data_IF_054506401117
#
_entry.id   IF_054506401117
#
_cell.length_a   1.000
_cell.length_b   1.000
_cell.length_c   1.000
_cell.angle_alpha   90.00
_cell.angle_beta   90.00
_cell.angle_gamma   90.00
#
_symmetry.space_group_name_H-M   'P 1'
#
loop_
_entity.id
_entity.type
_entity.pdbx_description
1 polymer ?
#
# COMPACT_ATOMS: atom_id res chain seq x y z
N UNK A 1 26.42 19.59 1.67
CA UNK A 1 26.65 19.65 0.12
C UNK A 1 26.71 19.13 -1.23
N UNK A 2 27.66 18.34 -1.36
CA UNK A 2 27.05 18.00 -3.02
C UNK A 2 26.41 16.76 -2.77
N UNK A 3 26.27 16.23 -1.65
CA UNK A 3 25.70 14.75 -1.36
C UNK A 3 24.17 15.00 -1.47
N UNK A 4 23.77 16.19 -1.11
CA UNK A 4 22.16 16.47 -0.91
C UNK A 4 21.73 16.48 -2.55
N UNK A 5 22.24 17.07 -3.71
CA UNK A 5 21.03 16.75 -4.74
C UNK A 5 21.47 15.51 -5.47
N UNK A 6 22.29 14.84 -5.60
CA UNK A 6 21.72 13.57 -6.06
C UNK A 6 20.78 12.81 -5.42
N UNK A 7 20.78 12.74 -4.05
CA UNK A 7 19.74 12.52 -3.01
C UNK A 7 18.28 12.80 -3.88
N UNK A 8 18.23 13.72 -3.85
CA UNK A 8 17.07 14.51 -3.75
C UNK A 8 16.23 14.08 -5.61
N UNK A 9 17.53 14.12 -6.44
CA UNK A 9 16.76 13.18 -7.21
C UNK A 9 17.09 11.87 -7.62
N UNK A 10 17.07 11.47 -6.68
CA UNK A 10 16.96 10.11 -6.46
C UNK A 10 15.84 9.49 -5.86
N UNK A 11 15.35 10.30 -5.06
CA UNK A 11 14.02 10.05 -4.79
C UNK A 11 12.87 10.16 -5.38
N UNK A 12 13.02 10.88 -6.57
CA UNK A 12 11.96 10.95 -7.76
C UNK A 12 11.80 10.26 -8.61
N UNK A 13 13.29 9.33 -8.74
CA UNK A 13 13.06 8.47 -9.48
C UNK A 13 12.65 6.96 -9.59
N UNK A 14 12.15 6.10 -10.07
CA UNK A 14 11.59 4.64 -9.79
C UNK A 14 12.33 3.83 -9.33
N UNK A 15 12.00 3.08 -8.35
CA UNK A 15 13.15 1.97 -8.42
C UNK A 15 12.85 0.65 -8.44
N UNK A 16 13.68 -0.25 -8.68
CA UNK A 16 13.52 -1.41 -9.34
C UNK A 16 13.16 -2.32 -7.71
N UNK A 17 13.29 -3.44 -8.31
CA UNK A 17 13.16 -4.84 -7.15
C UNK A 17 13.86 -4.69 -6.85
N UNK A 18 13.16 -4.30 -4.68
CA UNK A 18 14.08 -4.49 -3.69
C UNK A 18 13.96 -5.23 -3.02
N UNK A 19 14.75 -5.91 -1.94
CA UNK A 19 14.64 -6.94 -1.12
C UNK A 19 14.23 -5.94 0.04
N UNK A 20 12.81 -6.76 0.79
CA UNK A 20 12.62 -6.89 1.80
C UNK A 20 13.24 -6.37 3.17
N UNK A 21 13.18 -5.46 3.84
CA UNK A 21 14.47 -5.07 5.45
C UNK A 21 14.02 -6.26 5.82
N UNK A 22 15.61 -6.62 6.58
CA UNK A 22 15.92 -7.28 7.44
C UNK A 22 14.80 -7.70 8.65
N UNK A 23 14.70 -6.36 9.53
CA UNK A 23 13.87 -6.29 10.18
C UNK A 23 12.93 -6.45 10.18
N UNK A 24 12.07 -6.50 9.52
CA UNK A 24 10.58 -6.69 9.06
C UNK A 24 10.33 -8.70 9.69
N UNK A 25 8.84 -8.38 10.06
CA UNK A 25 8.68 -9.82 10.47
C UNK A 25 7.86 -10.41 9.16
N UNK A 26 7.78 -11.98 9.27
CA UNK A 26 7.53 -13.01 8.38
C UNK A 26 6.26 -12.55 7.50
N UNK A 27 5.18 -12.06 8.11
CA UNK A 27 4.19 -11.73 6.77
C UNK A 27 4.57 -10.28 6.46
N UNK A 28 4.88 -9.08 7.64
CA UNK A 28 5.57 -8.11 6.53
C UNK A 28 6.51 -8.29 5.19
N UNK A 29 7.41 -9.36 5.83
CA UNK A 29 7.95 -9.81 4.17
C UNK A 29 7.25 -10.28 2.73
N UNK A 30 6.44 -11.19 3.51
CA UNK A 30 6.05 -11.78 2.52
C UNK A 30 5.20 -10.82 1.70
N UNK A 31 4.00 -9.89 2.61
CA UNK A 31 3.42 -8.84 1.63
C UNK A 31 4.63 -8.15 1.04
N UNK A 32 5.28 -8.04 1.25
CA UNK A 32 6.76 -6.82 0.45
C UNK A 32 6.76 -7.50 -0.44
N UNK A 33 7.37 -8.80 -0.88
CA UNK A 33 7.34 -9.87 -1.34
C UNK A 33 6.51 -9.81 -2.63
N UNK A 34 4.97 -10.15 -2.45
CA UNK A 34 4.11 -10.20 -2.86
C UNK A 34 3.81 -8.92 -3.89
N UNK A 35 3.62 -8.02 -3.45
CA UNK A 35 3.69 -6.52 -3.96
C UNK A 35 4.95 -6.00 -4.81
N UNK A 36 6.12 -5.69 -4.38
CA UNK A 36 7.49 -5.19 -4.80
C UNK A 36 7.24 -5.75 -6.35
N UNK A 37 7.20 -6.78 -7.33
CA UNK A 37 7.08 -6.88 -8.43
C UNK A 37 6.13 -6.08 -9.19
N UNK A 38 4.74 -6.18 -8.69
CA UNK A 38 3.93 -4.78 -9.30
C UNK A 38 4.12 -3.84 -9.28
N UNK A 39 4.73 -3.02 -7.98
CA UNK A 39 5.05 -1.78 -8.33
C UNK A 39 6.11 -1.38 -8.92
N UNK A 40 6.97 -2.63 -8.91
CA UNK A 40 8.26 -2.10 -9.82
C UNK A 40 8.17 -1.90 -11.02
N UNK A 41 7.02 -3.03 -11.84
CA UNK A 41 6.34 -3.17 -13.38
C UNK A 41 5.61 -1.82 -13.53
N UNK A 42 4.88 -1.45 -12.55
CA UNK A 42 4.62 0.11 -12.84
C UNK A 42 5.60 1.18 -12.99
N UNK A 43 6.49 1.44 -12.16
CA UNK A 43 7.47 2.65 -12.40
C UNK A 43 6.70 3.60 -11.54
N UNK A 44 5.61 3.36 -10.34
CA UNK A 44 5.27 3.95 -10.14
C UNK A 44 5.87 4.61 -8.40
N UNK A 45 6.50 3.44 -8.10
CA UNK A 45 7.05 3.55 -6.84
C UNK A 45 8.74 4.02 -6.93
N UNK A 46 8.55 5.45 -6.02
CA UNK A 46 10.57 6.04 -5.52
C UNK A 46 10.42 5.82 -4.32
N UNK A 47 11.66 6.34 -4.57
CA UNK A 47 12.61 6.01 -3.02
C UNK A 47 11.58 6.91 -1.80
N UNK A 48 11.18 8.13 -2.21
CA UNK A 48 9.82 8.66 -1.00
C UNK A 48 8.91 7.90 -0.77
N UNK A 49 8.73 7.22 -1.53
CA UNK A 49 7.52 5.63 -1.26
C UNK A 49 7.68 4.89 -0.47
N UNK A 50 9.32 4.77 0.12
CA UNK A 50 9.92 3.59 0.60
C UNK A 50 8.86 3.38 2.26
N UNK A 51 9.27 4.55 3.09
CA UNK A 51 8.48 4.52 3.93
C UNK A 51 6.87 3.89 3.68
N UNK A 52 6.45 4.47 2.99
CA UNK A 52 4.50 4.14 2.97
C UNK A 52 4.64 2.60 2.45
N UNK A 53 5.73 2.11 1.89
CA UNK A 53 5.62 0.82 1.40
C UNK A 53 5.55 -0.52 2.90
N UNK A 54 7.12 -0.06 3.41
CA UNK A 54 7.39 -0.12 4.92
C UNK A 54 6.13 -0.05 5.81
N UNK A 55 5.44 1.15 5.82
CA UNK A 55 4.15 1.07 6.51
C UNK A 55 3.32 0.01 6.10
N UNK A 56 2.96 0.59 4.89
CA UNK A 56 1.69 -0.91 4.63
C UNK A 56 1.94 -2.60 4.52
N UNK A 57 3.03 -2.89 4.78
CA UNK A 57 3.75 -4.29 4.83
C UNK A 57 3.57 -4.85 6.16
N UNK A 58 4.08 -3.52 7.40
CA UNK A 58 4.24 -3.87 8.54
C UNK A 58 2.36 -3.98 9.06
N UNK A 59 1.52 -2.82 8.95
CA UNK A 59 0.25 -2.95 8.83
C UNK A 59 -0.45 -4.67 8.51
N UNK A 60 0.05 -4.46 6.76
CA UNK A 60 -0.99 -5.76 6.28
C UNK A 60 -0.19 -7.55 7.26
N UNK A 61 0.89 -7.14 7.21
CA UNK A 61 1.60 -8.40 8.32
C UNK A 61 0.90 -8.71 9.89
N UNK A 62 0.32 -7.19 10.07
CA UNK A 62 -0.21 -7.54 11.34
C UNK A 62 -1.52 -7.93 11.63
N UNK A 63 -2.37 -7.73 10.36
CA UNK A 63 -3.72 -8.05 10.39
C UNK A 63 -3.50 -10.04 9.79
N UNK A 64 -2.20 -10.50 9.07
CA UNK A 64 -2.37 -11.58 9.44
C UNK A 64 -1.71 -12.15 10.99
N UNK A 65 -0.67 -11.73 11.64
CA UNK A 65 -0.52 -12.06 12.62
C UNK A 65 -1.66 -12.35 13.76
N UNK A 66 -2.60 -10.93 13.80
CA UNK A 66 -3.54 -11.24 14.25
C UNK A 66 -4.65 -12.29 14.14
N UNK A 67 -4.85 -12.21 12.92
CA UNK A 67 -6.28 -13.19 12.69
C UNK A 67 -5.64 -14.65 12.90
N UNK A 68 -4.08 -15.17 13.16
CA UNK A 68 -3.65 -16.44 13.40
C UNK A 68 -4.59 -16.68 15.01
N UNK A 69 -3.58 -15.00 16.01
CA UNK A 69 -3.98 -15.14 17.04
C UNK A 69 -5.67 -15.60 17.32
N UNK A 70 -6.10 -14.32 16.45
CA UNK A 70 -7.75 -14.85 16.97
C UNK A 70 -8.39 -16.42 16.63
N UNK A 71 -8.13 -16.98 15.44
CA UNK A 71 -8.18 -18.59 15.31
C UNK A 71 -7.66 -19.26 16.23
N UNK A 72 -6.84 -18.36 16.92
CA UNK A 72 -6.38 -20.00 18.31
C UNK A 72 -7.04 -19.99 19.52
N UNK A 73 -8.05 -19.43 19.06
CA UNK A 73 -9.42 -19.07 20.47
C UNK A 73 -9.35 -18.81 21.41
N UNK A 74 -8.48 -17.95 21.23
CA UNK A 74 -9.13 -16.74 23.12
C UNK A 74 -9.79 -16.64 23.56
N UNK A 75 -10.13 -16.81 24.99
CA UNK A 75 -11.27 -16.16 25.69
C UNK A 75 -11.99 -14.89 25.03
N UNK A 76 -13.15 -14.72 25.37
CA UNK A 76 -13.85 -13.69 24.81
C UNK A 76 -12.97 -12.12 25.00
N UNK A 77 -12.59 -11.96 25.80
CA UNK A 77 -11.95 -10.55 26.01
C UNK A 77 -10.87 -10.54 25.19
N UNK A 78 -9.94 -11.57 25.10
CA UNK A 78 -8.72 -11.02 24.11
C UNK A 78 -8.78 -11.36 23.04
N UNK A 79 -10.22 -12.21 22.78
CA UNK A 79 -10.79 -11.73 21.30
C UNK A 79 -11.44 -10.80 20.48
N UNK A 80 -11.58 -10.13 21.33
CA UNK A 80 -12.45 -8.53 21.39
C UNK A 80 -11.44 -7.50 20.91
N UNK A 81 -10.22 -7.80 22.06
CA UNK A 81 -9.13 -6.72 21.85
C UNK A 81 -8.62 -7.03 20.78
N UNK A 82 -7.94 -8.57 20.41
CA UNK A 82 -7.22 -8.89 19.15
C UNK A 82 -7.99 -8.36 17.61
N UNK A 83 -9.41 -8.39 17.87
CA UNK A 83 -10.32 -7.93 16.43
C UNK A 83 -10.19 -6.29 16.54
N UNK A 84 -10.02 -5.60 17.35
CA UNK A 84 -10.09 -4.21 17.62
C UNK A 84 -8.77 -3.97 16.92
N UNK A 85 -7.56 -4.99 17.65
CA UNK A 85 -6.49 -4.35 16.69
C UNK A 85 -6.17 -4.53 15.12
N UNK A 86 -6.61 -5.67 15.13
CA UNK A 86 -7.15 -6.24 13.55
C UNK A 86 -7.70 -4.85 12.73
N UNK A 87 -8.71 -4.51 13.40
CA UNK A 87 -9.55 -3.71 12.52
C UNK A 87 -8.91 -2.38 11.91
N UNK A 88 -8.24 -1.96 13.32
CA UNK A 88 -7.22 -0.71 12.97
C UNK A 88 -6.30 -0.85 11.64
N UNK A 89 -5.32 -1.78 12.06
CA UNK A 89 -4.31 -2.67 10.98
C UNK A 89 -5.44 -2.57 10.09
N UNK A 90 -6.45 -3.47 9.77
CA UNK A 90 -6.81 -3.32 8.23
C UNK A 90 -7.16 -1.70 7.83
N UNK A 91 -7.67 -1.00 8.77
CA UNK A 91 -7.79 0.32 8.24
C UNK A 91 -6.72 1.10 7.67
N UNK A 92 -5.32 0.91 8.69
CA UNK A 92 -4.06 1.48 8.09
C UNK A 92 -3.40 0.98 6.70
N UNK A 93 -3.43 -0.48 6.99
CA UNK A 93 -3.17 -1.11 5.21
C UNK A 93 -4.05 -0.72 3.86
N UNK A 94 -5.13 0.14 4.52
CA UNK A 94 -5.97 0.05 3.04
C UNK A 94 -5.52 1.41 2.60
N UNK A 95 -5.59 2.42 3.87
CA UNK A 95 -4.52 3.79 3.43
C UNK A 95 -3.69 3.49 2.60
N UNK A 96 -2.49 2.72 3.41
CA UNK A 96 -1.25 2.46 2.97
C UNK A 96 -1.23 2.05 1.30
N UNK A 97 -1.69 1.31 1.42
CA UNK A 97 -2.31 0.77 0.04
C UNK A 97 -2.68 1.71 -1.14
N UNK A 98 -3.88 2.46 -0.61
CA UNK A 98 -4.16 3.84 -1.34
C UNK A 98 -3.44 4.50 -1.95
N UNK A 99 -1.97 4.82 -1.61
CA UNK A 99 -1.54 5.53 -1.10
C UNK A 99 -0.56 5.41 -2.64
N UNK A 100 0.05 3.89 -2.48
CA UNK A 100 0.71 2.39 -2.85
C UNK A 100 0.19 2.59 -4.19
N UNK A 101 -1.45 3.08 -4.71
CA UNK A 101 -1.51 2.53 -6.02
C UNK A 101 -2.15 0.87 -6.10
N UNK A 102 -2.40 0.27 -5.07
CA UNK A 102 -2.64 -1.04 -5.08
C UNK A 102 -4.24 -1.40 -4.80
N UNK A 103 -5.27 -0.54 -4.62
CA UNK A 103 -6.23 -0.51 -4.59
C UNK A 103 -6.90 -0.23 -6.19
N UNK A 104 -7.57 -1.46 -6.45
CA UNK A 104 -8.32 -1.13 -7.36
C UNK A 104 -8.91 0.24 -8.07
N UNK A 105 -9.61 1.08 -6.80
CA UNK A 105 -9.67 2.85 -7.34
C UNK A 105 -8.28 3.43 -7.56
N UNK A 106 -7.37 2.92 -6.49
CA UNK A 106 -6.24 4.06 -6.62
C UNK A 106 -4.85 3.61 -7.88
N UNK A 107 -5.52 2.16 -8.64
CA UNK A 107 -4.30 1.95 -9.78
C UNK A 107 -4.94 2.49 -10.76
N UNK A 108 -6.65 2.71 -11.04
CA UNK A 108 -7.36 3.30 -12.06
C UNK A 108 -7.18 4.93 -12.30
N UNK A 109 -6.37 5.27 -10.94
CA UNK A 109 -5.55 7.09 -11.33
C UNK A 109 -5.48 7.50 -12.05
N UNK A 110 -4.28 7.17 -12.30
CA UNK A 110 -3.33 7.51 -13.78
C UNK A 110 -4.18 7.53 -14.70
N UNK A 111 -4.98 6.16 -15.11
CA UNK A 111 -5.93 6.37 -16.48
C UNK A 111 -6.67 7.39 -16.48
N UNK A 112 -7.59 7.38 -15.39
CA UNK A 112 -8.58 8.29 -15.01
C UNK A 112 -8.02 9.48 -15.39
N UNK A 113 -6.99 10.10 -14.97
CA UNK A 113 -6.97 11.46 -15.43
C UNK A 113 -5.92 11.38 -16.72
N UNK A 114 -5.44 10.49 -17.49
CA UNK A 114 -5.39 10.33 -18.69
C UNK A 114 -7.04 10.46 -19.49
N UNK A 115 -7.74 9.49 -19.08
CA UNK A 115 -9.04 9.76 -19.37
C UNK A 115 -9.93 10.67 -19.06
N UNK A 116 -9.45 11.86 -18.10
CA UNK A 116 -10.30 12.80 -17.41
C UNK A 116 -10.84 14.11 -18.29
N UNK A 117 -10.13 13.94 -19.69
CA UNK A 117 -10.32 14.71 -20.65
C UNK A 117 -11.33 14.69 -21.62
N UNK A 118 -11.05 13.12 -21.69
CA UNK A 118 -12.34 12.80 -22.55
C UNK A 118 -13.81 12.13 -21.75
N UNK A 119 -13.60 12.30 -20.41
CA UNK A 119 -15.09 12.27 -19.68
C UNK A 119 -15.94 13.65 -19.46
N UNK A 120 -14.59 13.93 -19.71
CA UNK A 120 -15.32 15.81 -20.18
C UNK A 120 -16.36 15.49 -21.26
N UNK A 121 -15.59 15.22 -22.13
CA UNK A 121 -16.39 15.24 -23.41
C UNK A 121 -17.46 14.23 -23.55
N UNK A 122 -17.47 13.22 -22.28
CA UNK A 122 -18.79 12.36 -22.62
C UNK A 122 -19.63 13.19 -21.60
N UNK A 123 -21.25 13.08 -22.34
CA UNK A 123 -21.99 13.34 -21.01
C UNK A 123 -22.24 12.53 -20.04
N UNK A 124 -22.12 13.17 -18.53
CA UNK A 124 -22.32 12.40 -17.58
C UNK A 124 -23.46 11.61 -17.67
N UNK A 125 -24.13 10.44 -17.22
CA UNK A 125 -25.12 9.77 -17.29
C UNK A 125 -26.13 10.25 -16.02
N UNK A 126 -25.58 10.91 -15.37
CA UNK A 126 -26.42 12.25 -14.18
C UNK A 126 -26.60 13.24 -14.73
N UNK A 127 -26.34 13.76 -15.78
CA UNK A 127 -26.89 14.88 -16.83
C UNK A 127 -27.99 14.68 -17.85
N UNK A 128 -27.79 13.53 -17.97
CA UNK A 128 -28.70 12.72 -19.06
C UNK A 128 -30.39 12.38 -18.24
N UNK A 129 -30.16 12.60 -17.24
CA UNK A 129 -31.44 12.24 -16.79
C UNK A 129 -32.20 14.03 -15.98
#
# INVERSE_FOLDING_TARGET
MKGTKPQLRQSSAPVGILPAPAWMTATARAEWGRVMPDLSERRILTTADLGTLESYCICAGRVRDLETLIQAGPDADLAMKLMRLQDKAMASARQHAAELGLTPVSRSRPAIRDDADEDEKTPNPLDMG
#
